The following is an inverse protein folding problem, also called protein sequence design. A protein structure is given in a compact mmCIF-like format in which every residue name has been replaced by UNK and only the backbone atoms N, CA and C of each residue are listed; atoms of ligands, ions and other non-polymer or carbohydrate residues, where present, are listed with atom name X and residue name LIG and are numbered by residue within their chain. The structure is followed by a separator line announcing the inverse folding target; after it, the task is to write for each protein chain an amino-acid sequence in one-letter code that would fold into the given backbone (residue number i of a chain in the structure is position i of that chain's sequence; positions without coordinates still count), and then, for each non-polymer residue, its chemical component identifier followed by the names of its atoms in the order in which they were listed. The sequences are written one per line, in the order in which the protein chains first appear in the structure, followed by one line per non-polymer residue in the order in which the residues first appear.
data_IF_751913545080
#
_entry.id   IF_751913545080
#
_cell.length_a   1.000
_cell.length_b   1.000
_cell.length_c   1.000
_cell.angle_alpha   90.00
_cell.angle_beta   90.00
_cell.angle_gamma   90.00
#
_symmetry.space_group_name_H-M   'P 1'
#
loop_
_entity.id
_entity.type
_entity.pdbx_description
1 polymer ?
#
# COMPACT_ATOMS: atom_id res chain seq x y z
N UNK A 1 22.04 -15.40 7.05
CA UNK A 1 21.80 -14.15 6.46
C UNK A 1 20.48 -13.65 7.37
N UNK A 2 20.84 -12.12 7.12
CA UNK A 2 19.76 -11.07 7.69
C UNK A 2 17.98 -11.25 6.56
N UNK A 3 16.86 -11.59 7.70
CA UNK A 3 15.84 -12.01 6.76
C UNK A 3 15.64 -10.78 5.91
N UNK A 4 14.68 -10.45 4.72
CA UNK A 4 14.30 -9.88 3.95
C UNK A 4 12.63 -9.12 4.48
N UNK A 5 12.60 -7.55 4.30
CA UNK A 5 11.52 -7.22 4.58
C UNK A 5 10.28 -8.02 3.96
N UNK A 6 10.24 -8.64 2.92
CA UNK A 6 9.25 -9.75 2.58
C UNK A 6 8.93 -10.41 3.89
N UNK A 7 9.87 -11.72 3.86
CA UNK A 7 10.06 -12.34 5.42
C UNK A 7 9.70 -11.87 6.48
N UNK A 8 9.87 -11.03 6.50
CA UNK A 8 9.45 -10.04 8.02
C UNK A 8 7.98 -9.71 7.98
N UNK A 9 7.17 -9.28 7.21
CA UNK A 9 6.11 -9.15 6.60
C UNK A 9 5.28 -10.59 6.25
N UNK A 10 5.54 -11.47 6.37
CA UNK A 10 4.88 -12.85 6.19
C UNK A 10 4.54 -13.58 4.86
N UNK A 11 5.68 -13.05 4.18
CA UNK A 11 5.84 -12.98 2.67
C UNK A 11 4.15 -12.84 2.03
N UNK A 12 4.17 -13.59 0.68
CA UNK A 12 3.12 -12.77 0.08
C UNK A 12 1.70 -12.73 0.78
N UNK A 13 1.57 -14.20 1.61
CA UNK A 13 0.50 -14.30 2.58
C UNK A 13 0.49 -13.23 3.69
N UNK A 14 1.50 -12.38 4.43
CA UNK A 14 0.69 -11.90 5.07
C UNK A 14 0.82 -10.50 4.72
N UNK A 15 1.47 -9.95 3.29
CA UNK A 15 1.83 -8.82 2.69
C UNK A 15 -0.17 -8.71 1.56
N UNK A 16 -0.81 -9.84 1.66
CA UNK A 16 -2.16 -9.87 1.33
C UNK A 16 -2.83 -9.58 2.53
N UNK A 17 -2.97 -9.68 3.57
CA UNK A 17 -3.46 -9.76 4.45
C UNK A 17 -3.63 -7.84 4.79
N UNK A 18 -2.31 -7.23 4.38
CA UNK A 18 -1.71 -6.15 5.32
C UNK A 18 -2.28 -4.94 4.16
N UNK A 19 -2.44 -5.90 2.84
CA UNK A 19 -3.06 -4.98 1.66
C UNK A 19 -4.59 -4.51 1.89
N UNK A 20 -5.21 -6.18 2.15
CA UNK A 20 -6.62 -5.85 2.76
C UNK A 20 -6.98 -4.86 3.63
N UNK A 21 -6.43 -4.89 4.80
CA UNK A 21 -6.57 -4.43 5.70
C UNK A 21 -6.34 -2.44 5.22
N UNK A 22 -5.50 -2.50 5.09
CA UNK A 22 -5.14 -1.18 4.29
C UNK A 22 -5.96 -0.65 3.39
N UNK A 23 -6.76 -1.31 2.51
CA UNK A 23 -7.51 -1.03 1.85
C UNK A 23 -9.00 -0.71 2.49
N UNK A 24 -9.20 -1.26 3.25
CA UNK A 24 -9.98 -1.05 3.97
C UNK A 24 -10.06 -0.29 5.33
N UNK A 25 -9.18 0.18 5.64
CA UNK A 25 -8.98 1.74 6.67
C UNK A 25 -8.85 3.05 5.40
N UNK A 26 -8.45 2.63 4.66
CA UNK A 26 -8.59 3.87 3.37
C UNK A 26 -10.07 3.77 2.99
N UNK A 27 -11.21 3.09 2.95
CA UNK A 27 -12.31 3.25 2.40
C UNK A 27 -13.20 3.59 3.98
N UNK A 28 -12.80 3.47 5.28
CA UNK A 28 -13.05 3.78 6.35
C UNK A 28 -12.97 5.40 6.57
N UNK A 29 -11.63 5.30 6.23
CA UNK A 29 -11.31 7.05 6.54
C UNK A 29 -11.82 8.41 5.64
N UNK A 30 -12.70 9.24 6.17
CA UNK A 30 -13.14 10.04 6.09
C UNK A 30 -12.32 11.38 4.53
N UNK A 31 -10.75 11.18 4.94
CA UNK A 31 -9.68 11.81 4.21
C UNK A 31 -9.81 11.39 2.96
N UNK A 32 -9.81 9.99 2.82
CA UNK A 32 -9.51 9.30 1.65
C UNK A 32 -11.03 8.82 0.88
N UNK A 33 -11.52 8.35 1.90
CA UNK A 33 -12.59 7.27 0.86
C UNK A 33 -13.19 7.60 -0.18
N UNK A 34 -13.42 8.87 -0.64
CA UNK A 34 -14.25 9.46 -1.63
C UNK A 34 -13.26 8.73 -3.24
N UNK A 35 -12.00 8.20 -2.76
CA UNK A 35 -11.03 7.85 -4.21
C UNK A 35 -11.06 6.34 -3.83
N UNK A 36 -11.70 5.67 -2.96
CA UNK A 36 -11.71 4.27 -2.64
C UNK A 36 -13.12 3.27 -2.64
N UNK A 37 -14.27 4.17 -2.35
CA UNK A 37 -15.42 3.92 -1.80
C UNK A 37 -16.29 3.77 -3.71
N UNK A 38 -15.57 4.41 -4.77
CA UNK A 38 -16.00 3.91 -6.12
C UNK A 38 -16.28 2.46 -6.35
N UNK A 39 -14.60 1.75 -5.92
CA UNK A 39 -13.85 0.71 -6.07
C UNK A 39 -15.04 -0.20 -6.02
N UNK A 40 -15.99 0.00 -4.53
CA UNK A 40 -16.99 -1.36 -3.80
C UNK A 40 -17.99 -1.99 -5.28
N UNK A 41 -18.12 -0.35 -5.76
CA UNK A 41 -19.47 -0.81 -7.28
C UNK A 41 -18.38 -1.76 -8.17
N UNK A 42 -17.03 -2.02 -8.03
CA UNK A 42 -16.25 -2.19 -9.41
C UNK A 42 -15.45 -3.39 -9.04
N UNK A 43 -15.70 -4.93 -8.55
CA UNK A 43 -15.25 -5.51 -7.38
C UNK A 43 -14.16 -6.47 -8.27
N UNK A 44 -13.92 -6.65 -9.48
CA UNK A 44 -13.06 -7.06 -10.32
C UNK A 44 -11.77 -6.11 -10.60
N UNK A 45 -12.14 -4.64 -10.83
CA UNK A 45 -11.07 -3.62 -10.56
C UNK A 45 -10.53 -3.55 -9.24
N UNK A 46 -11.42 -3.61 -8.01
CA UNK A 46 -10.78 -4.00 -7.13
C UNK A 46 -9.80 -4.71 -6.33
N UNK A 47 -10.17 -6.15 -6.84
CA UNK A 47 -9.26 -7.36 -6.85
C UNK A 47 -8.11 -7.02 -7.85
N UNK A 48 -8.06 -6.39 -8.98
CA UNK A 48 -6.96 -5.97 -9.93
C UNK A 48 -5.82 -5.52 -8.80
N UNK A 49 -6.22 -3.77 -8.50
CA UNK A 49 -5.82 -3.16 -7.79
C UNK A 49 -4.89 -3.91 -6.48
N UNK A 50 -5.60 -4.57 -5.62
CA UNK A 50 -5.32 -5.50 -4.57
C UNK A 50 -3.69 -6.06 -5.01
N UNK A 51 -4.31 -6.67 -5.84
CA UNK A 51 -3.03 -7.56 -6.67
C UNK A 51 -2.10 -6.89 -7.18
N UNK A 52 -2.02 -5.79 -7.68
CA UNK A 52 -1.09 -5.09 -8.05
C UNK A 52 -0.46 -4.69 -6.87
N UNK A 53 -1.13 -3.94 -5.68
CA UNK A 53 -0.65 -3.56 -4.22
C UNK A 53 0.45 -4.98 -3.81
N UNK A 54 -0.19 -6.01 -4.07
CA UNK A 54 0.47 -7.53 -3.26
C UNK A 54 1.80 -7.45 -3.74
N UNK A 55 1.86 -7.34 -5.19
CA UNK A 55 2.94 -7.41 -6.25
C UNK A 55 4.24 -6.58 -6.01
N UNK A 56 3.71 -5.09 -5.84
CA UNK A 56 4.66 -4.14 -5.68
C UNK A 56 5.10 -3.93 -4.66
N UNK A 57 4.47 -4.16 -3.22
CA UNK A 57 4.94 -4.42 -2.14
C UNK A 57 5.76 -5.43 -1.70
N UNK A 58 5.27 -6.66 -2.44
CA UNK A 58 5.96 -7.86 -2.38
C UNK A 58 7.48 -7.48 -3.01
N UNK A 59 7.55 -7.31 -4.31
CA UNK A 59 8.91 -6.55 -4.81
C UNK A 59 9.44 -6.00 -4.33
N UNK A 60 8.64 -4.87 -3.91
CA UNK A 60 9.79 -3.74 -2.61
C UNK A 60 10.24 -4.04 -1.63
N UNK A 61 10.04 -5.03 -1.07
CA UNK A 61 9.61 -5.31 0.28
C UNK A 61 11.36 -6.61 0.25
N UNK A 62 11.76 -6.80 -1.35
CA UNK A 62 12.83 -8.29 -1.38
C UNK A 62 12.50 -9.23 -1.54
N UNK A 63 11.05 -9.38 -2.10
CA UNK A 63 10.19 -10.80 -2.37
C UNK A 63 10.47 -11.07 -3.90
N UNK A 64 9.93 -12.42 -4.12
CA UNK A 64 10.62 -12.75 -5.77
C UNK A 64 9.34 -12.27 -6.55
N UNK A 65 8.39 -11.71 -6.23
CA UNK A 65 7.52 -11.13 -7.26
C UNK A 65 7.62 -10.29 -7.79
N UNK A 66 6.89 -10.10 -9.42
CA UNK A 66 6.93 -9.56 -10.53
C UNK A 66 6.22 -8.58 -10.35
N UNK A 67 6.35 -7.33 -10.08
CA UNK A 67 5.07 -6.54 -10.12
C UNK A 67 4.91 -5.83 -11.83
N UNK A 68 3.94 -6.22 -11.79
CA UNK A 68 2.88 -6.04 -13.41
C UNK A 68 1.83 -4.63 -13.82
N UNK A 69 2.03 -4.12 -12.80
CA UNK A 69 1.30 -2.64 -12.78
C UNK A 69 1.91 -1.24 -14.03
N UNK A 70 0.76 -0.27 -13.33
CA UNK A 70 1.62 0.75 -13.96
C UNK A 70 2.53 1.15 -13.17
N UNK A 71 3.66 2.08 -13.50
CA UNK A 71 4.89 2.84 -12.88
C UNK A 71 4.27 3.67 -11.81
N UNK A 72 4.60 4.31 -10.75
CA UNK A 72 4.11 4.71 -9.72
C UNK A 72 3.48 6.22 -10.42
N UNK A 73 4.15 6.94 -10.82
CA UNK A 73 3.65 8.22 -11.41
C UNK A 73 2.52 7.55 -12.60
N UNK A 74 2.34 7.12 -13.38
CA UNK A 74 1.60 6.55 -14.26
C UNK A 74 0.30 6.19 -13.40
N UNK A 75 0.05 5.43 -12.14
CA UNK A 75 -0.89 4.95 -11.29
C UNK A 75 -1.58 5.93 -10.96
N UNK A 76 -0.89 6.79 -10.30
CA UNK A 76 -1.35 7.99 -9.53
C UNK A 76 -1.56 9.55 -10.28
N UNK A 77 -1.21 9.78 -11.51
CA UNK A 77 -1.33 10.83 -12.80
C UNK A 77 -2.93 11.25 -12.58
N UNK A 78 -2.89 12.73 -12.46
CA UNK A 78 -4.40 12.82 -13.08
C UNK A 78 -5.33 12.90 -11.87
N UNK A 79 -4.26 12.56 -10.77
CA UNK A 79 -5.63 11.94 -9.25
C UNK A 79 -5.10 13.38 -8.14
N UNK A 80 -4.41 14.40 -8.49
CA UNK A 80 -4.82 15.44 -7.69
C UNK A 80 -4.66 15.19 -6.07
N UNK A 81 -3.54 14.34 -5.87
CA UNK A 81 -3.39 13.90 -4.35
C UNK A 81 -2.94 15.00 -3.68
N UNK A 82 -3.09 15.49 -3.07
CA UNK A 82 -2.43 16.56 -1.92
C UNK A 82 -1.60 16.16 -0.90
N UNK A 83 -0.63 16.79 -0.24
CA UNK A 83 0.24 16.03 0.74
C UNK A 83 -0.26 15.34 2.02
N UNK A 84 -1.65 16.10 2.62
CA UNK A 84 -2.27 15.49 3.36
C UNK A 84 -3.04 14.39 2.95
N UNK A 85 -3.49 13.82 2.13
CA UNK A 85 -4.19 12.74 1.95
C UNK A 85 -3.13 11.61 1.49
N UNK A 86 -2.27 12.02 1.25
CA UNK A 86 -0.84 11.04 1.23
C UNK A 86 -0.33 10.95 2.89
N UNK A 87 -0.67 11.39 3.49
CA UNK A 87 0.38 11.31 4.97
C UNK A 87 -1.38 10.62 5.86
N UNK A 88 -2.64 11.12 5.30
CA UNK A 88 -3.33 9.69 5.66
C UNK A 88 -3.85 8.23 5.37
N UNK A 89 -2.96 8.04 3.91
CA UNK A 89 -2.96 7.06 3.55
C UNK A 89 -1.67 5.83 4.57
N UNK A 90 -0.77 6.67 5.03
CA UNK A 90 0.40 6.24 5.35
C UNK A 90 -0.19 6.10 6.85
N UNK A 91 -0.77 6.76 7.66
CA UNK A 91 -1.23 6.50 9.20
C UNK A 91 -2.83 5.12 8.52
N UNK A 92 -3.20 4.92 7.60
CA UNK A 92 -4.15 3.79 7.06
C UNK A 92 -3.47 2.60 7.34
N UNK A 93 -2.21 2.61 6.31
CA UNK A 93 -0.89 1.86 6.16
C UNK A 93 -0.51 1.14 7.69
N UNK A 94 -0.54 1.99 8.29
CA UNK A 94 0.35 1.78 10.08
C UNK A 94 -0.74 1.41 10.72
N UNK A 95 -2.15 1.64 10.64
CA UNK A 95 -3.26 0.41 11.34
C UNK A 95 -3.04 -0.98 11.46
N UNK A 96 -2.86 -0.97 9.31
CA UNK A 96 -3.23 -2.56 9.15
C UNK A 96 -1.56 -3.15 9.61
N UNK A 97 -0.88 -2.36 9.74
CA UNK A 97 0.39 -3.07 10.12
C UNK A 97 0.80 -3.86 11.60
N UNK A 98 -0.15 -2.45 12.21
CA UNK A 98 -0.50 -2.90 13.92
C UNK A 98 -1.60 -4.53 13.95
N UNK A 99 -2.85 -4.00 13.11
CA UNK A 99 -3.27 -4.97 12.95
C UNK A 99 -2.90 -6.57 13.07
N UNK A 100 -1.76 -6.73 11.66
CA UNK A 100 -0.69 -8.04 11.49
C UNK A 100 0.32 -7.85 12.33
N UNK A 101 0.52 -7.13 13.46
CA UNK A 101 1.42 -7.25 14.62
C UNK A 101 2.42 -7.15 14.33
N UNK A 102 2.63 -6.52 13.56
CA UNK A 102 4.19 -6.03 12.49
C UNK A 102 5.43 -5.36 14.18
N UNK A 103 6.42 -5.46 14.08
CA UNK A 103 7.19 -4.78 15.15
C UNK A 103 7.79 -3.40 14.26
N UNK A 104 8.20 -3.07 14.99
CA UNK A 104 8.16 -1.44 14.59
C UNK A 104 9.60 -1.09 13.71
N UNK A 105 10.38 -2.11 14.07
CA UNK A 105 11.76 -2.21 12.88
C UNK A 105 11.25 -2.57 11.67
N UNK A 106 9.73 -3.14 11.78
CA UNK A 106 9.22 -3.63 10.20
C UNK A 106 8.83 -2.55 9.43
N UNK A 107 7.78 -2.00 10.67
CA UNK A 107 6.87 -0.32 10.03
C UNK A 107 8.04 0.46 9.94
N UNK A 108 8.79 0.89 10.31
CA UNK A 108 10.56 1.57 9.87
C UNK A 108 10.58 1.64 8.76
N UNK A 109 11.08 0.08 8.09
CA UNK A 109 11.24 -0.07 6.45
C UNK A 109 10.11 -0.06 5.77
N UNK A 110 9.29 -0.19 6.05
CA UNK A 110 7.65 0.34 5.39
C UNK A 110 7.57 1.50 4.57
N UNK A 111 7.89 2.20 6.53
CA UNK A 111 7.56 3.73 6.20
C UNK A 111 9.14 4.65 5.38
N UNK A 112 10.12 3.84 5.21
CA UNK A 112 11.25 4.22 4.35
C UNK A 112 10.87 4.43 2.91
N UNK A 113 10.41 2.93 2.64
CA UNK A 113 9.74 2.86 1.21
C UNK A 113 9.14 3.92 0.76
N UNK A 114 7.53 3.74 2.07
CA UNK A 114 6.63 4.44 1.46
C UNK A 114 7.05 6.17 1.21
N UNK A 115 7.56 6.84 1.84
CA UNK A 115 8.67 7.98 1.92
C UNK A 115 8.86 8.26 0.29
N UNK A 116 9.78 7.03 0.03
CA UNK A 116 10.79 7.73 -1.18
C UNK A 116 9.15 7.19 -2.41
N UNK A 117 8.74 6.72 -2.18
CA UNK A 117 7.22 7.17 -3.12
C UNK A 117 6.81 8.72 -3.27
N UNK A 118 6.71 9.03 -2.38
CA UNK A 118 5.61 10.74 -2.37
C UNK A 118 5.84 11.21 -3.44
N UNK A 119 7.05 11.76 -4.02
CA UNK A 119 7.46 12.54 -4.94
C UNK A 119 6.72 11.73 -6.34
N UNK A 120 6.51 10.59 -6.60
CA UNK A 120 5.71 10.25 -6.92
C UNK A 120 4.17 10.35 -7.38
N UNK A 121 3.41 10.24 -6.25
CA UNK A 121 2.58 10.39 -5.78
C UNK A 121 1.21 11.39 -5.54
N UNK A 122 2.37 12.33 -4.97
CA UNK A 122 1.77 13.58 -4.76
C UNK A 122 1.89 14.86 -6.20
N UNK A 123 0.83 15.48 -6.15
CA UNK A 123 0.89 16.04 -7.18
C UNK A 123 1.19 15.86 -8.67
N UNK A 124 0.55 14.64 -9.10
CA UNK A 124 0.99 14.40 -11.10
C UNK A 124 -0.80 14.52 -11.00
#
# INVERSE_FOLDING_TARGET
MTQTLFDRLGGSTGIAAIVDDAVNEHMNNVHVNARFLPLKEQPERLAIIKQHTIEFFSMGSGGPQVYHGKDMVAAHKGMNISPAEFMHVIDDVFVALDKNKMTEDTKKDVLAILWSLKGMIIAQ
#
